data_IF_137046250769
#
_entry.id   IF_137046250769
#
_cell.length_a   1.000
_cell.length_b   1.000
_cell.length_c   1.000
_cell.angle_alpha   90.00
_cell.angle_beta   90.00
_cell.angle_gamma   90.00
#
_symmetry.space_group_name_H-M   'P 1'
#
loop_
_entity.id
_entity.type
_entity.pdbx_description
1 polymer ?
#
# COMPACT_ATOMS: atom_id res chain seq x y z
N UNK A 1 -27.32 -4.08 -22.61
CA UNK A 1 -28.17 -3.70 -20.54
C UNK A 1 -27.32 -5.21 -20.33
N UNK A 2 -26.67 -5.14 -19.44
CA UNK A 2 -26.23 -5.89 -18.71
C UNK A 2 -25.36 -5.10 -17.11
N UNK A 3 -25.53 -3.99 -16.98
CA UNK A 3 -25.47 -3.74 -15.19
C UNK A 3 -25.06 -5.05 -14.43
N UNK A 4 -24.14 -5.52 -14.41
CA UNK A 4 -23.56 -6.72 -13.86
C UNK A 4 -23.29 -6.20 -11.92
N UNK A 5 -24.10 -6.40 -10.87
CA UNK A 5 -23.67 -5.73 -10.06
C UNK A 5 -22.55 -5.68 -8.73
N UNK A 6 -21.89 -4.51 -8.93
CA UNK A 6 -20.63 -4.35 -8.56
C UNK A 6 -20.47 -3.93 -7.34
N UNK A 7 -21.53 -3.63 -6.29
CA UNK A 7 -21.99 -3.34 -5.20
C UNK A 7 -21.32 -4.26 -4.04
N UNK A 8 -21.74 -5.73 -4.10
CA UNK A 8 -21.82 -6.68 -3.22
C UNK A 8 -20.03 -7.10 -3.16
N UNK A 9 -18.86 -7.07 -3.83
CA UNK A 9 -17.98 -6.89 -3.89
C UNK A 9 -17.04 -6.01 -3.16
N UNK A 10 -17.35 -4.55 -3.05
CA UNK A 10 -17.02 -3.36 -2.96
C UNK A 10 -17.70 -3.62 -1.22
N UNK A 11 -18.94 -3.67 -1.02
CA UNK A 11 -19.28 -3.32 0.78
C UNK A 11 -18.89 -4.61 1.47
N UNK A 12 -18.24 -5.68 0.90
CA UNK A 12 -17.65 -7.01 1.46
C UNK A 12 -16.66 -6.25 1.90
N UNK A 13 -15.43 -6.07 0.92
CA UNK A 13 -14.02 -5.74 1.06
C UNK A 13 -13.57 -4.29 2.26
N UNK A 14 -14.87 -3.42 1.83
CA UNK A 14 -15.14 -2.29 2.85
C UNK A 14 -15.04 -3.20 4.45
N UNK A 15 -16.58 -3.66 4.63
CA UNK A 15 -16.47 -4.35 5.86
C UNK A 15 -15.01 -5.29 6.22
N UNK A 16 -14.31 -5.69 5.75
CA UNK A 16 -13.17 -6.63 5.57
C UNK A 16 -11.72 -5.72 6.22
N UNK A 17 -11.67 -4.38 5.39
CA UNK A 17 -10.97 -3.34 5.93
C UNK A 17 -11.05 -2.84 7.64
N UNK A 18 -12.65 -2.31 7.52
CA UNK A 18 -12.97 -1.71 8.67
C UNK A 18 -12.91 -2.19 9.84
N UNK A 19 -12.77 -3.70 9.81
CA UNK A 19 -12.49 -4.81 11.25
C UNK A 19 -11.05 -5.16 10.83
N UNK A 20 -10.52 -4.68 10.11
CA UNK A 20 -8.82 -5.48 9.87
C UNK A 20 -8.06 -4.49 10.88
N UNK A 21 -6.68 -4.54 11.66
CA UNK A 21 -5.64 -3.71 12.03
C UNK A 21 -4.80 -3.23 10.44
N UNK A 22 -5.07 -2.33 10.45
CA UNK A 22 -4.00 -1.67 9.16
C UNK A 22 -2.22 -1.66 8.75
N UNK A 23 -2.31 -0.63 10.70
CA UNK A 23 -0.53 -0.91 10.86
C UNK A 23 -0.56 -1.70 11.72
N UNK A 24 0.51 -3.01 11.33
CA UNK A 24 1.38 -3.92 12.43
C UNK A 24 2.49 -3.35 12.93
N UNK A 25 2.59 -3.45 14.21
CA UNK A 25 4.10 -3.42 14.63
C UNK A 25 4.12 -3.98 16.60
N UNK A 26 4.87 -4.38 16.64
CA UNK A 26 6.34 -4.46 15.82
C UNK A 26 6.32 -5.77 14.67
N UNK A 27 7.23 -5.78 13.87
CA UNK A 27 7.70 -7.12 13.29
C UNK A 27 7.70 -8.05 13.96
N UNK A 28 7.21 -9.13 13.35
CA UNK A 28 6.77 -10.86 13.63
C UNK A 28 6.05 -11.27 13.09
N UNK A 29 6.27 -12.98 13.10
CA UNK A 29 5.13 -14.04 12.98
C UNK A 29 3.89 -13.68 13.28
N UNK A 30 3.07 -12.74 14.10
CA UNK A 30 1.93 -12.37 14.32
C UNK A 30 1.46 -11.56 13.19
N UNK A 31 1.78 -10.36 13.04
CA UNK A 31 1.85 -9.19 12.26
C UNK A 31 2.05 -9.82 10.65
N UNK A 32 3.22 -11.03 10.56
CA UNK A 32 2.86 -11.71 9.12
C UNK A 32 1.78 -12.66 8.81
N UNK A 33 0.93 -13.18 9.73
CA UNK A 33 -0.14 -14.24 10.17
C UNK A 33 -1.01 -13.08 9.91
N UNK A 34 -1.56 -12.47 10.40
CA UNK A 34 -2.57 -11.07 10.14
C UNK A 34 -2.23 -10.92 8.78
N UNK A 35 -1.30 -9.81 7.98
CA UNK A 35 -1.25 -9.44 6.91
C UNK A 35 -1.88 -10.64 6.23
N UNK A 36 -1.55 -12.14 6.19
CA UNK A 36 -1.89 -12.90 5.50
C UNK A 36 -3.60 -13.49 5.62
N UNK A 37 -3.83 -13.30 6.36
CA UNK A 37 -5.57 -13.64 6.91
C UNK A 37 -6.10 -12.24 5.89
N UNK A 38 -5.76 -11.06 6.49
CA UNK A 38 -6.64 -9.90 5.82
C UNK A 38 -5.91 -9.98 4.03
N UNK A 39 -5.21 -10.42 3.70
CA UNK A 39 -4.61 -10.61 1.84
C UNK A 39 -5.51 -11.12 1.97
N UNK A 40 -5.77 -12.88 2.18
CA UNK A 40 -6.85 -13.89 1.79
C UNK A 40 -7.95 -13.59 1.75
N UNK A 41 -8.70 -12.63 2.60
CA UNK A 41 -10.19 -12.19 3.00
C UNK A 41 -10.34 -11.00 1.90
N UNK A 42 -9.28 -10.33 1.61
CA UNK A 42 -9.90 -9.20 0.78
C UNK A 42 -9.26 -9.86 -1.02
N UNK A 43 -8.79 -11.31 -0.75
CA UNK A 43 -8.67 -11.65 -2.19
C UNK A 43 -9.80 -12.19 -2.79
N UNK A 44 -10.90 -11.74 -3.82
CA UNK A 44 -11.34 -12.08 -4.82
C UNK A 44 -11.42 -13.14 -5.53
N UNK A 45 -9.96 -13.77 -5.93
CA UNK A 45 -9.36 -14.95 -6.72
C UNK A 45 -8.54 -15.58 -5.58
N UNK A 46 -7.94 -16.65 -6.55
CA UNK A 46 -7.20 -16.77 -6.50
C UNK A 46 -5.36 -16.01 -6.83
N UNK A 47 -4.51 -16.70 -5.65
CA UNK A 47 -3.07 -16.09 -6.19
C UNK A 47 -2.81 -16.09 -7.66
N UNK A 48 -2.09 -15.11 -8.48
CA UNK A 48 -1.66 -15.07 -9.71
C UNK A 48 -0.32 -15.11 -10.12
N UNK A 49 0.28 -14.67 -11.10
CA UNK A 49 1.56 -14.30 -11.29
C UNK A 49 1.85 -13.21 -10.56
N UNK A 50 2.54 -13.36 -9.57
CA UNK A 50 3.10 -11.93 -8.94
C UNK A 50 4.36 -11.18 -9.18
N UNK A 51 4.84 -11.41 -11.08
CA UNK A 51 5.58 -10.69 -11.45
C UNK A 51 5.05 -9.49 -11.96
N UNK A 52 4.95 -8.43 -12.11
CA UNK A 52 4.23 -7.09 -12.52
C UNK A 52 5.23 -6.38 -13.62
N UNK A 53 4.29 -6.27 -14.55
CA UNK A 53 5.25 -4.83 -15.47
C UNK A 53 4.92 -3.75 -14.58
N UNK A 54 5.95 -2.76 -14.64
CA UNK A 54 5.59 -1.63 -13.84
C UNK A 54 6.36 -0.57 -15.17
N UNK A 55 5.87 0.41 -15.86
CA UNK A 55 6.43 0.84 -16.47
C UNK A 55 7.68 -0.23 -17.41
N UNK A 56 8.67 0.18 -17.52
CA UNK A 56 9.66 -0.29 -18.09
C UNK A 56 10.29 -1.56 -17.33
N UNK A 57 9.70 -1.74 -16.14
CA UNK A 57 10.50 -2.51 -15.14
C UNK A 57 9.71 -3.76 -14.84
N UNK A 58 10.07 -4.75 -14.09
CA UNK A 58 9.58 -5.70 -13.75
C UNK A 58 9.89 -6.26 -12.02
N UNK A 59 8.62 -6.06 -11.56
CA UNK A 59 8.51 -5.92 -9.90
C UNK A 59 7.82 -7.39 -9.52
N UNK A 60 8.55 -7.91 -8.53
CA UNK A 60 7.82 -9.22 -7.94
C UNK A 60 7.31 -9.02 -6.83
N UNK A 61 5.93 -9.07 -6.92
CA UNK A 61 5.11 -9.26 -5.65
C UNK A 61 5.46 -10.16 -4.72
N UNK A 62 5.48 -10.03 -3.50
CA UNK A 62 4.75 -11.34 -2.69
C UNK A 62 3.66 -12.49 -3.43
N UNK A 63 2.65 -11.83 -3.14
CA UNK A 63 1.23 -12.16 -3.48
C UNK A 63 0.18 -10.96 -4.47
N UNK A 64 -0.16 -11.80 -4.97
CA UNK A 64 -1.00 -10.82 -6.02
C UNK A 64 -2.50 -11.74 -6.58
N UNK A 65 -3.84 -10.90 -6.18
CA UNK A 65 -5.05 -11.58 -6.27
C UNK A 65 -5.83 -10.42 -6.67
N UNK A 66 -6.30 -10.62 -7.72
CA UNK A 66 -7.53 -9.56 -8.84
C UNK A 66 -6.70 -7.70 -8.47
N UNK A 67 -7.66 -7.32 -7.74
CA UNK A 67 -6.98 -6.16 -7.30
C UNK A 67 -6.50 -5.71 -5.87
N UNK A 68 -5.61 -6.79 -5.28
CA UNK A 68 -4.74 -6.49 -3.96
C UNK A 68 -3.57 -7.23 -4.28
N UNK A 69 -2.53 -6.19 -4.47
CA UNK A 69 -1.37 -6.77 -4.11
C UNK A 69 -0.33 -6.66 -2.94
N UNK A 70 0.78 -7.65 -2.82
CA UNK A 70 1.80 -7.60 -1.60
C UNK A 70 2.66 -7.28 -1.61
N UNK A 71 3.45 -6.63 -1.43
CA UNK A 71 4.98 -6.49 -1.72
C UNK A 71 5.66 -6.63 -0.36
N UNK A 72 7.16 -6.51 -0.27
CA UNK A 72 7.84 -6.47 0.73
C UNK A 72 8.36 -4.61 0.58
N UNK A 73 9.16 -4.32 1.94
CA UNK A 73 9.52 -3.03 1.53
C UNK A 73 10.69 -2.65 1.16
N UNK A 74 11.56 -3.79 0.61
CA UNK A 74 12.96 -3.78 -0.14
C UNK A 74 12.62 -3.82 -1.53
N UNK A 75 11.57 -4.12 -1.89
CA UNK A 75 10.86 -4.37 -3.41
C UNK A 75 10.26 -3.60 -3.65
N UNK A 76 9.54 -2.75 -3.35
CA UNK A 76 9.17 -0.98 -3.44
C UNK A 76 10.35 -0.14 -3.22
N UNK A 77 10.84 0.08 -1.83
CA UNK A 77 11.78 1.17 -1.83
C UNK A 77 13.17 1.10 -1.45
N UNK A 78 13.67 -0.35 -2.22
CA UNK A 78 15.16 -0.20 -2.28
C UNK A 78 15.64 -0.55 -3.23
N UNK A 79 14.64 -0.86 -4.36
CA UNK A 79 15.25 -0.22 -5.71
C UNK A 79 15.03 1.01 -6.66
N UNK A 80 15.29 1.41 -7.90
CA UNK A 80 15.08 2.65 -8.32
C UNK A 80 13.91 2.60 -8.88
N UNK A 81 13.07 2.75 -7.90
CA UNK A 81 11.88 3.67 -8.56
C UNK A 81 11.53 4.69 -8.24
N UNK A 82 10.50 5.28 -9.28
CA UNK A 82 9.95 6.79 -9.82
C UNK A 82 8.69 6.80 -9.12
N UNK A 83 7.86 7.83 -9.05
CA UNK A 83 6.81 8.30 -8.54
C UNK A 83 5.81 7.47 -9.43
N UNK A 84 5.62 7.51 -10.80
CA UNK A 84 5.37 6.89 -11.89
C UNK A 84 5.10 5.29 -11.23
N UNK A 85 6.40 4.62 -10.93
CA UNK A 85 5.87 3.32 -10.87
C UNK A 85 4.80 3.00 -10.16
N UNK A 86 4.39 4.15 -8.67
CA UNK A 86 3.21 4.12 -7.94
C UNK A 86 2.47 4.39 -8.42
N UNK A 87 2.30 4.68 -9.31
CA UNK A 87 0.92 5.37 -10.08
C UNK A 87 0.34 4.47 -10.68
N UNK A 88 1.59 3.52 -11.39
CA UNK A 88 0.74 2.59 -12.50
C UNK A 88 0.75 1.44 -11.20
N UNK A 89 0.94 1.45 -9.60
CA UNK A 89 0.83 0.23 -8.64
C UNK A 89 -1.07 0.13 -8.51
N UNK A 90 -1.10 1.86 -8.13
CA UNK A 90 -2.38 2.59 -7.66
C UNK A 90 -3.40 2.35 -8.54
N UNK A 91 -2.95 2.37 -9.89
CA UNK A 91 -4.19 2.13 -11.49
C UNK A 91 -4.45 0.96 -11.43
N UNK A 92 -3.66 0.11 -11.19
CA UNK A 92 -3.79 -1.54 -11.21
C UNK A 92 -4.81 -2.00 -9.70
N UNK A 93 -4.35 -1.73 -8.73
CA UNK A 93 -4.48 -2.21 -7.43
C UNK A 93 -5.64 -0.91 -6.84
N UNK A 94 -6.54 -1.51 -6.38
CA UNK A 94 -7.40 -0.70 -5.10
C UNK A 94 -6.73 -1.07 -3.57
N UNK A 95 -6.18 -2.09 -3.43
CA UNK A 95 -5.79 -2.37 -2.21
C UNK A 95 -4.16 -2.85 -2.31
N UNK A 96 -3.26 -2.42 -1.48
CA UNK A 96 -1.89 -2.60 -1.52
C UNK A 96 -1.30 -2.93 -0.20
N UNK A 97 -0.89 -3.87 -0.05
CA UNK A 97 -0.21 -4.77 1.09
C UNK A 97 1.13 -4.48 1.29
N UNK A 98 1.68 -3.93 2.41
CA UNK A 98 3.68 -3.44 2.76
C UNK A 98 4.27 -4.31 3.84
N UNK A 99 4.80 -5.26 3.75
CA UNK A 99 5.57 -6.06 5.23
C UNK A 99 6.78 -5.31 4.80
N UNK A 100 7.24 -5.55 6.40
CA UNK A 100 8.41 -5.49 6.19
C UNK A 100 9.43 -4.05 6.33
N UNK A 101 8.10 -2.37 6.88
CA UNK A 101 8.92 -2.02 6.68
C UNK A 101 10.01 -1.57 8.13
N UNK A 102 11.30 -0.83 7.64
CA UNK A 102 12.32 -1.02 8.80
C UNK A 102 11.79 0.51 9.46
N UNK A 103 12.77 0.87 10.36
CA UNK A 103 13.09 1.75 10.86
C UNK A 103 14.19 2.26 10.02
N UNK A 104 13.68 3.58 9.10
CA UNK A 104 14.94 4.10 8.23
C UNK A 104 15.70 5.26 8.42
N UNK A 105 16.84 4.88 9.51
CA UNK A 105 17.95 5.42 9.47
C UNK A 105 18.33 6.37 8.26
N UNK A 106 19.16 7.48 8.71
CA UNK A 106 19.56 7.98 7.22
C UNK A 106 20.07 7.55 6.17
N UNK A 107 20.60 6.52 6.46
CA UNK A 107 21.49 5.71 5.30
C UNK A 107 20.22 5.07 4.40
N UNK A 108 19.31 4.89 4.75
CA UNK A 108 18.14 4.56 4.46
C UNK A 108 16.86 5.60 3.55
N UNK A 109 17.69 7.65 3.69
CA UNK A 109 17.20 8.37 2.97
C UNK A 109 16.56 8.16 1.87
N UNK A 110 17.20 7.20 1.27
CA UNK A 110 16.42 7.22 -0.58
C UNK A 110 15.51 6.34 -0.11
N UNK A 111 15.45 5.35 0.39
CA UNK A 111 13.82 4.72 0.59
C UNK A 111 13.21 5.26 1.47
N UNK A 112 13.14 6.20 2.26
CA UNK A 112 12.39 7.16 3.16
C UNK A 112 11.55 8.00 1.68
N UNK A 113 12.62 8.30 0.72
CA UNK A 113 12.35 9.76 0.10
C UNK A 113 11.04 8.34 -0.62
N UNK A 114 11.37 7.20 -1.16
CA UNK A 114 10.20 6.09 -2.09
C UNK A 114 9.01 5.86 -1.23
N UNK A 115 9.29 5.93 0.27
CA UNK A 115 8.21 5.51 0.65
C UNK A 115 7.22 7.07 0.89
N UNK A 116 7.83 8.00 1.04
CA UNK A 116 6.84 9.10 1.26
C UNK A 116 6.18 9.42 -0.47
N UNK A 117 6.97 8.71 -1.58
CA UNK A 117 6.60 9.13 -2.69
C UNK A 117 5.30 8.42 -2.58
N UNK A 118 5.28 6.79 -2.55
CA UNK A 118 4.49 5.42 -2.12
C UNK A 118 3.09 5.68 -1.63
N UNK A 119 3.67 6.66 -0.01
CA UNK A 119 2.37 6.96 0.49
C UNK A 119 1.61 7.96 0.03
N UNK A 120 2.21 9.01 -0.66
CA UNK A 120 1.89 9.92 -1.05
C UNK A 120 0.61 9.71 -2.58
N UNK A 121 0.90 8.90 -3.02
CA UNK A 121 1.06 8.48 -4.42
C UNK A 121 -0.76 7.24 -3.93
N UNK A 122 -0.76 6.38 -2.99
CA UNK A 122 -1.56 5.60 -2.42
C UNK A 122 -2.87 6.60 -2.02
N UNK A 123 -2.10 7.72 -1.09
CA UNK A 123 -3.74 8.77 -0.15
C UNK A 123 -4.24 9.64 -1.24
N UNK A 124 -3.08 10.22 -2.48
CA UNK A 124 -4.42 10.66 -3.47
C UNK A 124 -5.39 10.02 -4.62
N UNK A 125 -4.86 8.44 -4.67
CA UNK A 125 -5.53 7.90 -5.90
C UNK A 125 -6.40 6.76 -4.37
N UNK A 126 -6.88 6.68 -3.14
CA UNK A 126 -7.60 6.33 -2.39
C UNK A 126 -7.42 5.26 -1.99
N UNK A 127 -6.13 4.32 -2.80
CA UNK A 127 -5.91 3.15 -1.98
C UNK A 127 -5.92 2.74 -1.03
N UNK A 128 -6.12 1.95 -0.60
CA UNK A 128 -6.30 1.00 0.58
C UNK A 128 -4.83 0.88 1.32
N UNK A 129 -4.12 1.01 2.48
CA UNK A 129 -2.85 0.59 2.86
C UNK A 129 -2.99 -0.33 3.95
N UNK A 130 -2.47 -1.90 4.24
CA UNK A 130 -2.14 -2.46 5.31
C UNK A 130 -0.79 -2.40 5.24
N UNK A 131 -0.26 -2.54 6.02
CA UNK A 131 1.08 -2.80 6.25
C UNK A 131 1.84 -3.22 7.82
N UNK A 132 2.73 -3.85 7.47
CA UNK A 132 3.67 -4.32 8.91
C UNK A 132 5.21 -3.46 9.22
N UNK A 133 5.31 -2.65 9.88
CA UNK A 133 6.44 -2.28 10.51
C UNK A 133 7.26 -2.43 11.63
N UNK A 134 8.27 -1.91 11.84
CA UNK A 134 9.38 -2.56 13.01
C UNK A 134 9.12 -1.37 14.25
N UNK A 135 8.26 -0.09 13.63
CA UNK A 135 7.93 0.65 14.79
C UNK A 135 6.77 1.50 14.61
N UNK A 136 6.08 2.37 15.28
CA UNK A 136 4.85 3.30 14.99
C UNK A 136 5.92 4.65 14.07
N UNK A 137 4.58 4.93 13.44
CA UNK A 137 4.65 5.87 12.01
C UNK A 137 5.80 6.84 12.23
N UNK A 138 5.63 7.65 13.56
CA UNK A 138 6.06 9.16 14.13
C UNK A 138 7.45 8.77 14.25
N UNK A 139 8.24 7.28 14.63
CA UNK A 139 9.34 6.68 14.81
C UNK A 139 9.96 6.34 13.82
N UNK A 140 9.22 6.01 12.46
CA UNK A 140 9.89 5.68 10.96
C UNK A 140 11.12 6.12 10.55
N UNK A 141 11.13 7.38 10.26
CA UNK A 141 12.08 8.39 9.99
C UNK A 141 12.46 9.66 11.30
N UNK A 142 13.31 9.22 11.70
CA UNK A 142 13.45 10.51 12.75
C UNK A 142 14.70 11.74 12.48
N UNK A 143 15.77 11.45 11.67
CA UNK A 143 16.65 12.08 10.95
C UNK A 143 16.98 11.84 9.48
N UNK A 144 17.54 12.81 9.04
CA UNK A 144 18.33 12.94 8.49
C UNK A 144 17.44 14.12 7.14
N UNK A 145 17.77 13.81 5.45
CA UNK A 145 17.49 15.26 4.48
C UNK A 145 15.73 15.53 4.71
N UNK A 146 15.02 14.66 4.72
CA UNK A 146 13.52 14.41 4.82
C UNK A 146 12.95 14.85 6.36
N UNK A 147 13.44 15.04 7.21
CA UNK A 147 12.81 14.91 8.86
C UNK A 147 12.09 16.07 9.10
N UNK A 148 11.64 17.16 8.21
CA UNK A 148 11.04 18.08 8.64
C UNK A 148 9.70 17.64 7.82
N UNK A 149 9.83 17.16 6.75
CA UNK A 149 8.82 16.88 5.93
C UNK A 149 7.74 15.73 6.04
N UNK A 150 8.73 14.50 6.85
CA UNK A 150 8.00 13.21 7.06
C UNK A 150 6.43 13.34 8.29
N UNK A 151 6.45 14.20 8.51
CA UNK A 151 5.33 14.12 9.92
C UNK A 151 4.08 14.00 8.56
N UNK A 152 3.98 14.53 7.10
CA UNK A 152 3.02 14.48 6.54
C UNK A 152 2.66 13.04 6.16
N UNK A 153 4.02 12.24 6.11
CA UNK A 153 3.55 10.78 5.52
C UNK A 153 2.91 10.32 6.75
N UNK A 154 3.12 10.47 7.85
CA UNK A 154 2.78 10.85 9.27
C UNK A 154 1.48 10.57 9.44
N UNK A 155 1.04 11.85 8.96
CA UNK A 155 -0.48 12.43 9.14
C UNK A 155 -1.04 11.49 8.31
N UNK A 156 -0.71 10.84 6.35
CA UNK A 156 -1.34 10.40 5.54
C UNK A 156 -1.53 8.99 5.90
N UNK A 157 -0.61 8.40 6.69
CA UNK A 157 -0.55 7.15 7.44
C UNK A 157 -2.09 6.80 8.70
N UNK A 158 -1.97 7.55 9.39
CA UNK A 158 -3.15 8.06 10.05
C UNK A 158 -3.77 8.32 9.42
N UNK A 159 -4.48 9.27 8.63
CA UNK A 159 -5.63 9.55 7.90
C UNK A 159 -5.81 8.03 7.22
N UNK A 160 -5.33 7.02 6.20
CA UNK A 160 -5.76 6.56 5.53
C UNK A 160 -6.00 5.16 6.80
N UNK A 161 -6.02 5.18 7.98
CA UNK A 161 -6.32 4.10 8.45
C UNK A 161 -8.19 4.71 9.37
N UNK A 162 -7.68 5.79 9.21
CA UNK A 162 -9.73 6.15 9.44
C UNK A 162 -10.73 5.48 8.31
N UNK A 163 -12.02 5.29 9.02
CA UNK A 163 -13.33 4.06 8.44
C UNK A 163 -13.57 5.90 7.60
N UNK A 164 -13.44 7.24 7.52
CA UNK A 164 -13.47 8.34 7.06
C UNK A 164 -12.77 7.88 5.20
N UNK A 165 -11.56 7.84 5.63
CA UNK A 165 -10.83 7.36 4.53
C UNK A 165 -10.77 6.15 4.19
N UNK A 166 -11.23 4.66 4.70
CA UNK A 166 -12.01 3.76 4.04
C UNK A 166 -13.05 3.70 3.70
N UNK A 167 -14.16 4.76 4.02
CA UNK A 167 -15.26 4.45 3.19
C UNK A 167 -15.11 5.18 1.57
N UNK A 168 -13.90 6.07 1.36
CA UNK A 168 -13.43 6.41 0.09
C UNK A 168 -13.62 5.47 -0.92
N UNK A 169 -14.04 5.73 -2.12
CA UNK A 169 -13.98 4.94 -3.43
C UNK A 169 -12.58 5.14 -3.98
N UNK A 170 -12.27 4.30 -4.06
CA UNK A 170 -10.64 4.53 -5.11
C UNK A 170 -10.46 4.95 -6.38
N UNK A 171 -10.05 6.18 -6.85
CA UNK A 171 -9.82 7.14 -7.36
C UNK A 171 -9.08 7.18 -8.88
N UNK A 172 -9.75 6.01 -9.59
CA UNK A 172 -8.93 5.92 -11.36
C UNK A 172 -9.58 6.77 -11.69
N UNK A 173 -7.85 8.00 -12.18
CA UNK A 173 -8.14 8.48 -12.62
C UNK A 173 -7.68 8.43 -14.28
N UNK A 174 -8.30 8.38 -15.27
CA UNK A 174 -8.32 8.22 -16.77
C UNK A 174 -7.36 8.85 -17.19
N UNK A 175 -5.83 7.97 -17.73
CA UNK A 175 -4.70 9.30 -18.31
C UNK A 175 -5.09 8.89 -20.10
N UNK A 176 -6.01 8.44 -20.30
CA UNK A 176 -6.27 8.22 -21.68
C UNK A 176 -6.64 9.21 -22.53
N UNK A 177 -6.77 10.70 -21.61
CA UNK A 177 -7.23 11.97 -22.24
C UNK A 177 -5.92 12.80 -22.31
N UNK A 178 -5.23 12.44 -22.97
CA UNK A 178 -3.82 13.05 -23.61
C UNK A 178 -3.77 12.56 -25.05
#
# INVERSE_FOLDING_TARGET
LEVIGVDNGTDYRRRTLEQATLYHTPLGPEADAEMTETFKSLAESQDENPVLQIESRQIKARRKAGGVVWFDFRTLCGGPRSQNDYLEIASQFHTVLLSDVPHMPVRLASEARRFTWLVDVLYDRRVKLIMSAAVAPDALYIEGPLVHEFPRTVSRLNEMQSMEFLALEHRNVDTTLT
#
